data_IF_425462535251
#
_entry.id   IF_425462535251
#
_cell.length_a   1.000
_cell.length_b   1.000
_cell.length_c   1.000
_cell.angle_alpha   90.00
_cell.angle_beta   90.00
_cell.angle_gamma   90.00
#
_symmetry.space_group_name_H-M   'P 1'
#
loop_
_entity.id
_entity.type
_entity.pdbx_description
1 polymer ?
#
# COMPACT_ATOMS: atom_id res chain seq x y z
N UNK A 1 -0.31 -17.63 -22.27
CA UNK A 1 -0.24 -17.17 -23.75
C UNK A 1 1.62 -17.23 -23.71
N UNK A 2 1.86 -16.99 -24.94
CA UNK A 2 3.18 -16.87 -25.28
C UNK A 2 3.52 -16.42 -26.50
N UNK A 3 4.68 -15.90 -27.43
CA UNK A 3 5.16 -15.13 -28.31
C UNK A 3 4.42 -16.17 -29.76
N UNK A 4 4.80 -17.32 -29.23
CA UNK A 4 4.12 -18.38 -30.66
C UNK A 4 2.69 -18.41 -30.45
N UNK A 5 1.91 -18.35 -29.84
CA UNK A 5 0.41 -18.01 -30.14
C UNK A 5 0.01 -16.73 -30.52
N UNK A 6 0.61 -16.17 -30.57
CA UNK A 6 0.58 -14.43 -30.75
C UNK A 6 1.01 -14.86 -32.34
N UNK A 7 2.04 -14.90 -32.84
CA UNK A 7 2.65 -14.84 -33.95
C UNK A 7 1.53 -15.55 -34.91
N UNK A 8 1.15 -16.97 -34.33
CA UNK A 8 0.29 -17.83 -35.09
C UNK A 8 -0.83 -17.82 -35.37
N UNK A 9 -1.40 -17.14 -34.56
CA UNK A 9 -2.84 -16.53 -34.16
C UNK A 9 -3.86 -18.15 -33.58
N UNK A 10 -3.14 -18.38 -32.96
CA UNK A 10 -3.71 -19.95 -32.32
C UNK A 10 -4.86 -19.59 -31.37
N UNK A 11 -5.84 -20.40 -31.47
CA UNK A 11 -7.29 -19.88 -30.59
C UNK A 11 -6.51 -20.55 -28.83
N UNK A 12 -6.46 -19.82 -28.95
CA UNK A 12 -6.07 -20.59 -27.25
C UNK A 12 -6.64 -18.89 -25.76
N UNK A 13 -6.77 -19.50 -24.71
CA UNK A 13 -7.60 -18.59 -23.79
C UNK A 13 -6.79 -18.86 -22.61
N UNK A 14 -7.01 -17.95 -21.79
CA UNK A 14 -6.70 -17.75 -20.09
C UNK A 14 -7.80 -17.82 -19.32
N UNK A 15 -8.68 -18.64 -18.81
CA UNK A 15 -9.39 -17.93 -18.10
C UNK A 15 -9.32 -17.24 -16.92
N UNK A 16 -9.92 -16.54 -16.61
CA UNK A 16 -10.11 -16.02 -15.14
C UNK A 16 -10.95 -16.64 -14.44
N UNK A 17 -10.73 -16.47 -13.11
CA UNK A 17 -10.73 -17.56 -11.88
C UNK A 17 -12.35 -17.67 -11.75
N UNK A 18 -13.09 -16.83 -11.93
CA UNK A 18 -14.29 -17.06 -11.58
C UNK A 18 -15.29 -17.67 -12.71
N UNK A 19 -14.98 -17.54 -13.90
CA UNK A 19 -15.13 -18.02 -15.27
C UNK A 19 -14.61 -19.26 -15.22
N UNK A 20 -13.51 -20.03 -15.09
CA UNK A 20 -12.92 -20.89 -14.29
C UNK A 20 -13.93 -21.95 -13.58
N UNK A 21 -14.19 -21.54 -12.56
CA UNK A 21 -15.03 -21.73 -11.01
C UNK A 21 -16.49 -21.95 -11.86
N UNK A 22 -17.24 -21.58 -12.61
CA UNK A 22 -18.66 -21.48 -13.34
C UNK A 22 -18.71 -22.36 -14.55
N UNK A 23 -17.86 -22.27 -15.28
CA UNK A 23 -17.59 -23.28 -16.52
C UNK A 23 -17.03 -24.86 -15.97
N UNK A 24 -15.74 -24.99 -14.86
CA UNK A 24 -15.83 -26.39 -13.95
C UNK A 24 -16.08 -26.48 -12.54
N UNK A 25 -17.55 -26.46 -12.24
CA UNK A 25 -17.76 -26.26 -10.95
C UNK A 25 -17.40 -28.01 -10.29
N UNK A 26 -17.13 -28.77 -10.61
CA UNK A 26 -16.22 -29.93 -10.20
C UNK A 26 -15.09 -29.78 -9.83
N UNK A 27 -14.36 -28.99 -10.40
CA UNK A 27 -13.00 -28.65 -10.11
C UNK A 27 -12.21 -29.36 -11.90
N UNK A 28 -10.85 -29.69 -11.28
CA UNK A 28 -10.02 -30.06 -12.02
C UNK A 28 -8.90 -29.69 -12.81
N UNK A 29 -8.61 -30.15 -14.09
CA UNK A 29 -7.34 -29.23 -15.01
C UNK A 29 -8.30 -28.92 -15.81
N UNK A 30 -8.71 -27.09 -16.44
CA UNK A 30 -9.46 -27.10 -17.24
C UNK A 30 -8.23 -27.10 -19.02
N UNK A 31 -6.90 -27.31 -18.33
CA UNK A 31 -5.91 -27.16 -19.91
C UNK A 31 -5.97 -28.04 -20.83
N UNK A 32 -6.40 -27.58 -21.92
CA UNK A 32 -6.69 -28.32 -22.84
C UNK A 32 -7.86 -28.89 -23.37
N UNK A 33 -9.09 -28.43 -22.64
CA UNK A 33 -10.39 -27.96 -22.89
C UNK A 33 -10.61 -27.25 -23.39
N UNK A 34 -11.69 -26.73 -24.73
CA UNK A 34 -12.06 -25.89 -25.20
C UNK A 34 -13.63 -25.30 -24.86
N UNK A 35 -13.33 -23.96 -25.01
CA UNK A 35 -14.44 -23.35 -25.12
C UNK A 35 -14.52 -22.08 -25.73
N UNK A 36 -16.55 -22.59 -25.57
CA UNK A 36 -16.55 -21.31 -27.13
C UNK A 36 -17.06 -20.01 -26.61
N UNK A 37 -16.38 -19.26 -27.33
CA UNK A 37 -16.82 -17.45 -27.02
C UNK A 37 -17.18 -17.43 -28.25
N UNK A 38 -18.94 -16.71 -28.43
CA UNK A 38 -19.35 -16.56 -29.45
C UNK A 38 -19.79 -17.71 -30.36
N UNK A 39 -18.92 -17.61 -31.67
CA UNK A 39 -18.47 -18.83 -32.33
C UNK A 39 -17.44 -19.61 -32.57
N UNK A 40 -16.72 -18.87 -31.54
CA UNK A 40 -15.05 -19.53 -31.79
C UNK A 40 -15.13 -20.55 -30.74
N UNK A 41 -14.47 -21.65 -31.03
CA UNK A 41 -14.01 -22.44 -30.01
C UNK A 41 -12.23 -22.20 -29.94
N UNK A 42 -11.88 -22.00 -28.68
CA UNK A 42 -11.10 -21.67 -28.14
C UNK A 42 -10.12 -22.80 -26.81
N UNK A 43 -8.94 -23.19 -27.20
CA UNK A 43 -7.99 -24.04 -25.95
C UNK A 43 -7.59 -23.56 -25.06
N UNK A 44 -8.05 -24.17 -23.54
CA UNK A 44 -7.70 -23.49 -22.18
C UNK A 44 -5.97 -23.64 -22.29
N UNK A 45 -5.17 -22.75 -21.83
CA UNK A 45 -3.65 -22.98 -21.48
C UNK A 45 -3.90 -22.35 -19.86
N UNK A 46 -4.31 -22.27 -19.66
CA UNK A 46 -4.52 -21.32 -17.82
C UNK A 46 -5.69 -20.86 -18.00
N UNK A 47 -5.30 -21.13 -16.24
CA UNK A 47 -6.57 -19.79 -15.07
C UNK A 47 -5.49 -19.07 -14.25
N UNK A 48 -5.84 -17.63 -14.91
CA UNK A 48 -5.63 -16.59 -13.93
C UNK A 48 -5.93 -16.59 -12.83
N UNK A 49 -5.08 -16.52 -11.52
CA UNK A 49 -5.44 -16.70 -10.02
C UNK A 49 -4.97 -14.93 -9.45
N UNK A 50 -4.14 -14.19 -11.00
CA UNK A 50 -4.35 -12.96 -10.41
C UNK A 50 -6.06 -12.03 -9.08
N UNK A 51 -5.13 -11.85 -7.72
CA UNK A 51 -5.73 -11.38 -7.52
C UNK A 51 -5.70 -9.27 -6.96
N UNK A 52 -5.09 -9.08 -8.36
CA UNK A 52 -5.28 -7.67 -8.51
C UNK A 52 -6.58 -6.91 -9.10
N UNK A 53 -7.60 -6.37 -7.98
CA UNK A 53 -8.15 -5.33 -7.77
C UNK A 53 -8.16 -4.37 -8.49
N UNK A 54 -7.42 -4.48 -9.62
CA UNK A 54 -7.16 -3.39 -10.84
C UNK A 54 -8.13 -3.76 -11.71
N UNK A 55 -9.61 -2.99 -12.15
CA UNK A 55 -10.87 -3.04 -12.97
C UNK A 55 -10.53 -2.11 -13.87
N UNK A 56 -9.34 -2.54 -15.05
CA UNK A 56 -9.64 -2.01 -16.20
C UNK A 56 -10.64 -2.72 -17.27
N UNK A 57 -11.78 -2.16 -18.00
CA UNK A 57 -12.80 -2.59 -18.52
C UNK A 57 -13.55 -3.95 -17.78
N UNK A 58 -13.26 -4.37 -16.51
CA UNK A 58 -14.09 -5.31 -16.20
C UNK A 58 -13.22 -6.26 -15.21
N UNK A 59 -13.38 -7.04 -14.43
CA UNK A 59 -12.32 -8.01 -13.25
C UNK A 59 -11.90 -8.94 -14.10
N UNK A 60 -10.68 -8.58 -13.62
CA UNK A 60 -9.62 -9.55 -14.42
C UNK A 60 -10.10 -11.40 -13.47
N UNK A 61 -11.34 -11.51 -13.04
CA UNK A 61 -11.19 -12.58 -12.84
C UNK A 61 -12.51 -12.85 -13.41
N UNK A 62 -13.20 -12.52 -13.90
CA UNK A 62 -14.76 -12.47 -14.82
C UNK A 62 -14.36 -12.42 -16.29
N UNK A 63 -12.89 -12.48 -16.78
CA UNK A 63 -12.60 -11.98 -18.26
C UNK A 63 -12.18 -13.16 -18.41
N UNK A 64 -11.40 -13.36 -19.71
CA UNK A 64 -10.50 -14.30 -20.79
C UNK A 64 -10.03 -13.74 -21.34
N UNK A 65 -8.69 -13.91 -21.24
CA UNK A 65 -7.31 -13.69 -22.14
C UNK A 65 -7.02 -14.40 -23.25
N UNK A 66 -7.66 -13.68 -24.30
CA UNK A 66 -6.97 -14.08 -25.93
C UNK A 66 -5.84 -13.33 -26.63
N UNK A 67 -5.20 -14.03 -27.57
CA UNK A 67 -4.08 -12.84 -28.45
C UNK A 67 -5.12 -11.77 -28.95
N UNK A 68 -4.69 -11.07 -29.21
CA UNK A 68 -4.95 -9.40 -29.57
C UNK A 68 -5.23 -9.82 -30.98
N UNK A 69 -4.61 -10.03 -31.92
CA UNK A 69 -4.34 -10.56 -33.23
C UNK A 69 -5.55 -11.41 -33.77
N UNK A 70 -5.24 -12.19 -32.59
CA UNK A 70 -7.04 -13.02 -33.11
C UNK A 70 -8.33 -12.85 -32.98
N UNK A 71 -8.37 -11.51 -31.82
CA UNK A 71 -9.43 -11.09 -31.44
C UNK A 71 -9.69 -10.11 -32.87
N UNK A 72 -8.62 -9.41 -32.95
CA UNK A 72 -8.66 -8.52 -34.48
C UNK A 72 -9.14 -8.59 -35.44
N UNK A 73 -8.88 -10.34 -35.74
CA UNK A 73 -9.01 -10.60 -37.35
C UNK A 73 -10.45 -11.38 -36.92
N UNK A 74 -10.67 -11.91 -35.83
CA UNK A 74 -12.09 -12.78 -35.44
C UNK A 74 -13.51 -11.60 -35.70
N UNK A 75 -13.29 -10.68 -35.04
CA UNK A 75 -14.41 -10.08 -34.99
C UNK A 75 -14.05 -8.39 -36.12
N UNK A 76 -13.02 -8.57 -37.07
CA UNK A 76 -13.20 -7.69 -38.40
C UNK A 76 -12.72 -6.22 -37.85
N UNK A 77 -11.89 -6.29 -36.52
CA UNK A 77 -11.65 -5.13 -35.90
C UNK A 77 -11.05 -3.99 -36.57
N UNK A 78 -10.10 -4.72 -37.82
CA UNK A 78 -8.62 -4.01 -38.51
C UNK A 78 -7.30 -4.00 -37.45
N UNK A 79 -6.96 -3.03 -37.29
CA UNK A 79 -5.78 -2.59 -36.41
C UNK A 79 -6.03 -1.72 -34.89
N UNK A 80 -7.32 -1.76 -34.71
CA UNK A 80 -7.76 -0.88 -33.80
C UNK A 80 -7.53 -1.74 -32.30
N UNK A 81 -7.33 -0.34 -31.05
CA UNK A 81 -7.32 -1.43 -29.81
C UNK A 81 -7.91 0.00 -28.94
N UNK A 82 -9.04 -0.37 -28.23
CA UNK A 82 -9.43 0.24 -27.03
C UNK A 82 -8.59 0.56 -26.66
N UNK A 83 -7.67 -0.21 -25.66
CA UNK A 83 -6.85 0.44 -24.64
C UNK A 83 -5.46 -0.45 -24.56
N UNK A 84 -4.50 0.31 -24.26
CA UNK A 84 -2.71 0.38 -24.25
C UNK A 84 -2.03 0.54 -22.55
N UNK A 85 -1.60 -0.55 -22.36
CA UNK A 85 -0.96 -0.65 -21.03
C UNK A 85 0.41 0.25 -21.15
N UNK A 86 0.83 0.61 -20.56
CA UNK A 86 2.45 0.78 -20.92
C UNK A 86 2.71 0.79 -19.25
N UNK A 87 4.16 -0.14 -19.60
CA UNK A 87 4.93 -0.37 -17.99
C UNK A 87 6.20 0.63 -18.18
N UNK A 88 6.86 1.58 -17.64
CA UNK A 88 7.84 2.64 -17.49
C UNK A 88 9.46 1.01 -16.87
N UNK A 89 10.19 1.43 -17.08
CA UNK A 89 11.48 0.66 -16.43
C UNK A 89 11.64 1.38 -14.42
N UNK A 90 12.16 0.57 -13.76
CA UNK A 90 12.03 1.22 -12.73
C UNK A 90 12.35 2.27 -11.96
N UNK A 91 13.08 2.67 -13.00
CA UNK A 91 13.93 4.13 -12.80
C UNK A 91 13.19 5.65 -13.42
N UNK A 92 12.19 4.94 -14.21
CA UNK A 92 11.14 5.90 -14.84
C UNK A 92 10.21 6.28 -14.23
N UNK A 93 10.04 7.52 -14.08
CA UNK A 93 8.66 8.62 -13.51
C UNK A 93 7.81 8.45 -14.95
N UNK A 94 6.80 7.98 -14.58
CA UNK A 94 5.54 7.87 -16.19
C UNK A 94 4.97 9.22 -16.19
N UNK A 95 4.66 9.78 -15.08
CA UNK A 95 3.67 11.09 -15.31
C UNK A 95 5.00 12.47 -15.79
N UNK A 96 6.40 12.24 -16.32
CA UNK A 96 7.39 13.04 -16.69
C UNK A 96 7.46 12.35 -18.44
N UNK A 97 6.85 11.00 -18.54
CA UNK A 97 7.03 10.53 -19.77
C UNK A 97 5.23 10.77 -20.77
N UNK A 98 4.51 10.65 -19.79
CA UNK A 98 3.21 10.95 -20.48
C UNK A 98 2.70 11.87 -21.11
N UNK A 99 3.38 13.18 -21.25
CA UNK A 99 2.60 14.11 -22.30
C UNK A 99 3.75 13.76 -23.67
N UNK A 100 4.67 13.08 -23.36
CA UNK A 100 5.41 12.79 -24.97
C UNK A 100 5.10 11.51 -25.65
N UNK A 101 4.16 10.60 -24.67
CA UNK A 101 3.19 9.57 -25.15
C UNK A 101 2.03 10.09 -25.81
N UNK A 102 1.32 10.74 -25.25
CA UNK A 102 0.37 11.77 -25.70
C UNK A 102 0.27 12.33 -27.25
N UNK A 103 1.22 13.16 -27.40
CA UNK A 103 2.19 13.67 -28.32
C UNK A 103 2.29 12.71 -29.52
N UNK A 104 3.03 11.34 -29.44
CA UNK A 104 3.25 10.09 -30.31
C UNK A 104 2.05 9.86 -31.01
N UNK A 105 0.90 9.55 -29.44
CA UNK A 105 0.10 8.76 -30.21
C UNK A 105 -1.01 9.83 -31.17
N UNK A 106 -0.69 11.04 -30.46
CA UNK A 106 -2.05 11.92 -31.11
C UNK A 106 -1.25 12.35 -32.69
N UNK A 107 0.17 12.77 -32.97
CA UNK A 107 0.46 12.40 -34.16
C UNK A 107 0.14 11.08 -34.81
N UNK A 108 0.00 10.02 -34.42
CA UNK A 108 -0.27 8.89 -35.55
C UNK A 108 -1.35 8.90 -35.39
N UNK A 109 -2.66 9.22 -35.10
CA UNK A 109 -3.87 9.51 -35.16
C UNK A 109 -4.22 10.88 -35.82
N UNK A 110 -3.25 11.69 -35.97
CA UNK A 110 -4.06 13.11 -36.66
C UNK A 110 -5.02 13.63 -36.23
N UNK A 111 -4.70 13.97 -34.12
CA UNK A 111 -5.32 14.53 -33.80
C UNK A 111 -4.34 15.57 -32.94
N UNK A 112 -5.10 16.71 -32.15
CA UNK A 112 -4.38 17.28 -31.56
C UNK A 112 -3.55 16.77 -30.23
N UNK A 113 -2.92 17.16 -30.11
CA UNK A 113 -1.86 16.86 -28.86
C UNK A 113 -2.07 17.45 -27.54
N UNK A 114 -2.98 18.95 -27.75
CA UNK A 114 -3.41 19.76 -27.03
C UNK A 114 -4.87 19.54 -26.00
N UNK A 115 -5.04 18.49 -26.78
CA UNK A 115 -6.78 18.18 -26.79
C UNK A 115 -6.52 17.29 -25.49
N UNK A 116 -6.69 17.28 -24.23
CA UNK A 116 -6.70 16.25 -23.55
C UNK A 116 -7.91 15.48 -23.44
N UNK A 117 -9.44 15.77 -24.25
CA UNK A 117 -10.13 14.44 -24.10
C UNK A 117 -9.87 13.39 -25.38
N UNK A 118 -8.78 13.72 -26.00
CA UNK A 118 -8.81 13.11 -27.32
C UNK A 118 -7.88 11.75 -26.93
N UNK A 119 -7.13 12.15 -26.17
CA UNK A 119 -6.24 10.79 -25.86
C UNK A 119 -6.04 10.61 -24.46
N UNK A 120 -7.63 10.00 -23.76
CA UNK A 120 -7.45 9.76 -21.75
C UNK A 120 -6.36 8.85 -21.46
N UNK A 121 -5.64 9.36 -20.66
CA UNK A 121 -4.43 8.80 -19.47
C UNK A 121 -4.66 8.60 -18.77
N UNK A 122 -4.75 7.32 -18.05
CA UNK A 122 -4.46 6.78 -17.06
C UNK A 122 -3.59 6.40 -15.96
N UNK A 123 -3.04 7.85 -15.06
CA UNK A 123 -1.82 7.30 -14.64
C UNK A 123 -2.09 6.83 -13.31
N UNK A 124 -1.90 5.53 -13.01
CA UNK A 124 -1.40 4.86 -11.84
C UNK A 124 -0.77 5.73 -10.81
N UNK A 125 0.57 6.19 -11.29
CA UNK A 125 1.55 6.53 -10.21
C UNK A 125 1.10 7.79 -9.51
N UNK A 126 0.43 8.71 -10.12
CA UNK A 126 -0.58 9.84 -9.22
C UNK A 126 -1.25 9.27 -8.72
N UNK A 127 -2.07 8.28 -8.49
CA UNK A 127 -3.09 7.87 -7.21
C UNK A 127 -1.89 7.22 -6.42
N UNK A 128 -1.10 6.22 -6.67
CA UNK A 128 -0.39 6.31 -5.13
C UNK A 128 0.69 7.73 -4.77
N UNK A 129 1.33 8.23 -5.80
CA UNK A 129 1.44 9.73 -4.96
C UNK A 129 0.55 10.30 -3.95
N UNK A 130 -0.68 10.55 -4.70
CA UNK A 130 -2.09 11.00 -3.62
C UNK A 130 -1.83 9.83 -2.36
N UNK A 131 -1.56 8.55 -2.10
CA UNK A 131 -1.67 7.81 -1.36
C UNK A 131 -0.34 7.79 0.13
N UNK A 132 0.62 8.26 -0.71
CA UNK A 132 2.11 8.22 -0.10
C UNK A 132 1.76 9.86 0.76
N UNK A 133 1.08 10.91 -0.06
CA UNK A 133 1.21 12.00 0.72
C UNK A 133 -0.01 11.99 1.77
N UNK A 134 -0.94 10.96 1.71
CA UNK A 134 -1.89 11.11 2.80
C UNK A 134 -0.98 10.34 3.93
N UNK A 135 -0.18 9.27 3.69
CA UNK A 135 0.35 8.48 4.61
C UNK A 135 1.61 9.55 5.29
N UNK A 136 2.34 10.21 4.29
CA UNK A 136 3.39 11.21 5.03
C UNK A 136 2.21 12.41 5.48
N UNK A 137 1.67 13.13 5.89
CA UNK A 137 0.34 13.79 6.45
C UNK A 137 0.33 13.19 7.83
N UNK A 138 -0.07 11.73 7.87
CA UNK A 138 -0.57 11.07 9.13
C UNK A 138 0.74 10.73 9.85
N UNK A 139 1.76 9.90 8.91
CA UNK A 139 3.15 10.36 9.82
C UNK A 139 3.43 11.70 10.39
N UNK A 140 3.51 13.01 9.54
CA UNK A 140 3.43 13.98 10.38
C UNK A 140 2.79 13.96 11.90
N UNK A 141 1.76 13.74 12.02
CA UNK A 141 0.75 14.18 12.85
C UNK A 141 0.69 13.11 13.87
N UNK A 142 1.45 11.58 13.74
CA UNK A 142 1.78 10.83 14.55
C UNK A 142 3.17 11.69 15.63
N UNK A 143 3.85 12.37 14.63
CA UNK A 143 5.39 12.39 15.25
C UNK A 143 4.99 14.06 15.82
N UNK A 144 4.05 15.11 15.63
CA UNK A 144 3.64 16.04 16.18
C UNK A 144 2.49 15.43 17.78
N UNK A 145 1.79 14.50 17.42
CA UNK A 145 1.96 14.05 18.89
C UNK A 145 1.97 13.70 19.48
N UNK A 146 3.19 12.72 18.91
CA UNK A 146 4.13 12.49 19.90
C UNK A 146 4.81 13.14 20.53
N UNK A 147 5.32 14.18 19.99
CA UNK A 147 6.49 15.82 20.90
C UNK A 147 5.79 16.16 21.59
N UNK A 148 4.30 16.36 21.33
CA UNK A 148 3.82 17.09 22.27
C UNK A 148 3.21 16.01 23.70
N UNK A 149 2.94 15.08 23.49
CA UNK A 149 2.53 14.40 24.59
C UNK A 149 3.81 13.54 25.56
N UNK A 150 5.31 13.71 24.92
CA UNK A 150 6.18 13.64 25.48
C UNK A 150 6.64 15.02 25.97
N UNK A 151 6.35 16.31 25.72
CA UNK A 151 6.78 17.21 26.77
C UNK A 151 5.68 17.60 27.50
N UNK A 152 4.50 17.37 27.22
CA UNK A 152 3.29 17.32 28.57
C UNK A 152 3.62 16.36 29.37
N UNK A 153 4.09 14.98 29.23
CA UNK A 153 4.62 14.03 29.95
C UNK A 153 5.85 14.28 31.12
N UNK A 154 6.68 15.24 30.49
CA UNK A 154 7.56 15.89 31.30
C UNK A 154 7.45 16.71 32.00
N UNK A 155 6.66 17.76 31.73
CA UNK A 155 6.08 18.87 32.82
C UNK A 155 5.16 18.28 34.04
N UNK A 156 4.57 16.99 33.48
CA UNK A 156 3.90 16.83 34.43
C UNK A 156 5.22 16.07 35.38
N UNK A 157 5.86 15.24 34.97
CA UNK A 157 7.25 14.65 35.85
C UNK A 157 7.97 15.56 36.70
N UNK A 158 7.96 16.96 35.94
CA UNK A 158 8.57 17.98 36.78
C UNK A 158 8.31 18.15 37.70
N UNK A 159 6.62 18.95 37.49
CA UNK A 159 5.78 19.29 38.58
C UNK A 159 5.93 18.64 39.78
N UNK A 160 5.43 17.19 39.27
CA UNK A 160 5.88 16.35 40.87
C UNK A 160 6.38 15.98 41.43
N UNK A 161 8.10 16.19 40.27
CA UNK A 161 9.25 16.35 41.06
C UNK A 161 9.18 17.63 42.21
N UNK A 162 8.97 19.01 41.94
CA UNK A 162 9.30 19.92 42.46
C UNK A 162 8.42 19.83 43.98
N UNK A 163 6.76 19.12 44.00
CA UNK A 163 5.98 19.03 44.85
C UNK A 163 7.22 17.96 46.14
N UNK A 164 7.70 16.82 45.84
CA UNK A 164 8.53 15.61 45.90
C UNK A 164 9.73 16.50 46.95
N UNK A 165 10.31 16.99 45.90
CA UNK A 165 11.21 17.81 46.60
C UNK A 165 11.27 18.92 48.03
N UNK A 166 10.00 19.47 48.31
CA UNK A 166 9.63 20.76 48.77
C UNK A 166 9.28 19.91 50.18
N UNK A 167 8.20 18.99 50.02
CA UNK A 167 8.10 17.91 50.95
C UNK A 167 9.07 17.90 51.65
N UNK A 168 10.01 16.80 50.97
CA UNK A 168 11.28 16.19 51.57
C UNK A 168 12.45 17.28 52.02
N UNK A 169 12.24 18.98 52.04
CA UNK A 169 12.92 19.57 52.00
C UNK A 169 13.39 19.92 53.73
N UNK A 170 13.17 19.45 54.85
CA UNK A 170 13.83 18.98 56.05
C UNK A 170 14.95 17.75 56.11
N UNK A 171 14.30 17.10 55.41
CA UNK A 171 15.09 15.58 55.37
C UNK A 171 16.21 15.97 54.23
N UNK A 172 16.27 16.78 53.48
CA UNK A 172 17.21 17.14 52.66
C UNK A 172 17.98 18.21 53.58
N UNK A 173 18.09 19.11 54.34
CA UNK A 173 18.33 20.04 55.45
C UNK A 173 19.84 18.96 56.01
N UNK A 174 18.60 18.20 56.69
CA UNK A 174 19.14 17.25 57.73
C UNK A 174 21.03 16.51 57.02
N UNK A 175 20.60 15.36 55.88
CA UNK A 175 21.31 15.16 55.17
C UNK A 175 22.47 16.15 54.58
N UNK A 176 22.22 17.11 54.64
CA UNK A 176 23.38 18.39 53.90
C UNK A 176 24.13 18.50 55.14
N UNK A 177 23.60 18.71 56.73
CA UNK A 177 23.90 19.36 57.62
C UNK A 177 24.79 18.18 58.32
N UNK A 178 24.79 16.69 57.75
CA UNK A 178 26.02 15.54 58.47
C UNK A 178 26.81 15.42 57.17
N UNK A 179 26.53 16.63 56.34
CA UNK A 179 28.10 16.19 55.49
C UNK A 179 27.44 15.85 53.68
N UNK A 180 26.64 15.59 53.58
CA UNK A 180 26.35 15.04 52.28
C UNK A 180 26.28 16.39 50.97
N UNK A 181 27.16 15.76 49.90
CA UNK A 181 27.59 16.90 49.59
C UNK A 181 25.98 17.39 48.33
N UNK A 182 25.79 17.98 47.54
CA UNK A 182 24.40 18.47 46.66
C UNK A 182 24.48 17.54 45.37
N UNK A 183 25.27 17.33 44.89
CA UNK A 183 25.32 15.94 43.88
C UNK A 183 25.09 15.01 44.30
N UNK A 184 25.41 14.39 45.75
CA UNK A 184 24.97 12.67 46.15
C UNK A 184 22.89 13.24 45.88
N UNK A 185 22.86 13.97 46.59
CA UNK A 185 21.05 14.66 46.92
C UNK A 185 20.59 14.35 45.75
N UNK A 186 20.99 15.27 44.62
CA UNK A 186 20.68 15.15 43.75
C UNK A 186 20.44 14.07 42.77
N UNK A 187 22.01 13.26 42.56
CA UNK A 187 21.51 12.29 41.78
C UNK A 187 20.57 11.04 42.39
N UNK A 188 20.35 10.79 43.49
CA UNK A 188 19.56 10.22 44.55
C UNK A 188 18.02 10.53 44.06
N UNK A 189 17.78 11.92 43.87
CA UNK A 189 16.38 12.75 43.39
C UNK A 189 16.22 12.02 41.51
N UNK A 190 17.26 11.99 40.93
CA UNK A 190 17.49 11.98 39.75
C UNK A 190 17.21 10.47 39.07
N UNK A 191 17.46 9.31 40.62
CA UNK A 191 17.78 8.28 39.92
C UNK A 191 16.41 7.34 40.55
N UNK A 192 15.50 8.05 41.50
CA UNK A 192 14.51 7.84 41.73
C UNK A 192 13.14 8.12 40.67
N UNK A 193 13.27 9.33 39.99
CA UNK A 193 12.39 9.61 38.83
C UNK A 193 12.81 8.62 37.76
N UNK A 194 14.04 8.50 37.74
CA UNK A 194 14.75 7.56 36.25
C UNK A 194 13.45 6.08 36.57
N UNK A 195 14.05 5.89 37.76
CA UNK A 195 13.28 4.21 37.65
C UNK A 195 11.95 4.44 37.94
N UNK A 196 11.37 5.50 38.26
CA UNK A 196 9.67 5.51 38.43
C UNK A 196 9.35 5.62 36.93
N UNK A 197 9.69 6.45 35.84
CA UNK A 197 9.59 6.63 34.76
C UNK A 197 9.70 5.61 34.02
N UNK A 198 10.73 4.62 33.94
CA UNK A 198 11.03 3.50 33.15
C UNK A 198 10.21 2.40 33.61
N UNK A 199 9.84 2.49 34.75
CA UNK A 199 8.61 1.49 34.97
C UNK A 199 7.22 1.48 34.60
N UNK A 200 7.01 2.46 34.39
CA UNK A 200 5.50 3.35 34.00
C UNK A 200 5.80 3.32 32.43
N UNK A 201 7.08 3.84 31.89
CA UNK A 201 7.10 3.37 30.30
C UNK A 201 7.30 1.78 30.11
N UNK A 202 7.90 1.36 30.77
CA UNK A 202 7.48 -0.30 30.32
C UNK A 202 6.33 -0.66 30.71
N UNK A 203 5.34 -0.51 31.56
CA UNK A 203 4.30 -0.97 31.77
C UNK A 203 3.15 -0.51 30.66
N UNK A 204 3.49 1.09 30.34
CA UNK A 204 2.62 1.74 28.97
C UNK A 204 2.73 0.53 28.15
N UNK A 205 4.50 0.73 27.24
CA UNK A 205 4.49 -0.33 25.96
C UNK A 205 4.17 -1.65 26.12
N UNK A 206 3.87 -2.55 26.91
CA UNK A 206 3.53 -3.81 27.19
C UNK A 206 1.41 -3.80 27.18
N UNK A 207 0.85 -2.73 27.64
CA UNK A 207 -0.02 -2.51 27.13
C UNK A 207 -0.43 -2.55 25.68
N UNK A 208 0.42 -1.43 25.60
CA UNK A 208 0.10 -1.06 24.29
C UNK A 208 -0.09 -1.92 22.35
N UNK A 209 1.13 -2.49 23.36
CA UNK A 209 1.20 -3.95 22.24
C UNK A 209 0.45 -4.86 22.42
N UNK A 210 -0.55 -5.21 23.53
CA UNK A 210 -1.37 -6.21 23.93
C UNK A 210 -2.72 -5.87 23.30
N UNK A 211 -2.70 -4.48 23.64
CA UNK A 211 -3.72 -3.96 23.11
C UNK A 211 -3.85 -4.03 21.62
N UNK A 212 -2.67 -3.73 20.66
CA UNK A 212 -2.24 -4.19 19.21
C UNK A 212 -2.71 -5.34 18.95
N UNK A 213 -1.86 -6.34 19.76
CA UNK A 213 -2.83 -7.87 19.56
C UNK A 213 -3.63 -8.47 19.87
N UNK A 214 -4.35 -7.53 20.56
CA UNK A 214 -6.48 -7.62 20.68
C UNK A 214 -6.71 -7.34 19.51
N UNK A 215 -6.62 -6.62 18.76
CA UNK A 215 -7.08 -5.83 17.35
C UNK A 215 -6.84 -6.66 16.37
N UNK A 216 -5.82 -7.23 15.94
CA UNK A 216 -4.90 -7.99 15.37
C UNK A 216 -6.18 -9.47 14.86
N UNK A 217 -5.99 -10.46 16.24
CA UNK A 217 -6.82 -11.13 16.28
C UNK A 217 -7.61 -11.03 16.22
N UNK A 218 -8.76 -9.79 16.43
CA UNK A 218 -10.05 -9.64 16.05
C UNK A 218 -10.30 -9.21 14.37
N UNK A 219 -9.22 -8.86 14.02
CA UNK A 219 -9.09 -8.85 12.21
C UNK A 219 -9.17 -10.20 11.41
N UNK A 220 -8.40 -10.61 11.72
CA UNK A 220 -8.02 -12.17 10.89
C UNK A 220 -9.26 -13.10 11.15
N UNK A 221 -10.30 -13.26 11.74
CA UNK A 221 -11.80 -13.47 11.73
C UNK A 221 -12.80 -13.40 11.12
#
# INVERSE_FOLDING_TARGET
INQMDVNQNRKVCVLGKKVYQTLFPNGGNPCGAFVRIDSVYYNVVGVDYSSTNMNINGSADESVVVPLSLVQAAYNMGQSIDIMCLTGRPSVVMSKITPRIRTVIARAHDVDPTDEKSVSVFNTEVLYGMVDNLFSGVNFLIWLVGIGTLLAGAIGVSNIMMVTVRERTTEIGIRRAIGATPRIILSQIIAESLILTLVAGMSGLLFAVAVLQMIEMGTTN
#
